data_IF_104426604261
#
_entry.id   IF_104426604261
#
_cell.length_a   1.000
_cell.length_b   1.000
_cell.length_c   1.000
_cell.angle_alpha   90.00
_cell.angle_beta   90.00
_cell.angle_gamma   90.00
#
_symmetry.space_group_name_H-M   'P 1'
#
loop_
_entity.id
_entity.type
_entity.pdbx_description
1 polymer ?
#
# COMPACT_ATOMS: atom_id res chain seq x y z
N UNK A 1 26.32 18.42 -8.24
CA UNK A 1 26.59 17.39 -7.81
C UNK A 1 25.65 17.39 -6.19
N UNK A 2 24.11 17.16 -6.17
CA UNK A 2 23.63 16.80 -4.76
C UNK A 2 22.05 16.43 -5.15
N UNK A 3 22.03 15.11 -5.66
CA UNK A 3 20.86 14.36 -5.93
C UNK A 3 20.81 13.41 -4.38
N UNK A 4 20.41 13.55 -3.60
CA UNK A 4 20.69 12.97 -2.32
C UNK A 4 19.69 13.15 -0.86
N UNK A 5 18.24 13.63 -1.52
CA UNK A 5 17.27 13.90 -0.31
C UNK A 5 15.44 13.39 -0.76
N UNK A 6 15.59 12.83 -1.90
CA UNK A 6 14.09 11.84 -2.15
C UNK A 6 13.85 10.44 -1.97
N UNK A 7 14.83 10.19 -1.36
CA UNK A 7 14.87 8.21 -1.39
C UNK A 7 13.88 7.97 0.49
N UNK A 8 13.39 8.78 0.99
CA UNK A 8 12.50 8.70 2.37
C UNK A 8 12.12 6.96 2.10
N UNK A 9 12.42 6.27 2.39
CA UNK A 9 12.27 5.06 2.61
C UNK A 9 10.56 5.04 2.78
N UNK A 10 9.72 4.08 2.14
CA UNK A 10 8.56 3.75 2.74
C UNK A 10 9.27 2.68 3.62
N UNK A 11 9.46 3.11 4.65
CA UNK A 11 10.31 2.43 5.75
C UNK A 11 9.65 1.09 5.93
N UNK A 12 9.22 -0.13 5.40
CA UNK A 12 8.90 -1.62 5.49
C UNK A 12 9.91 -2.17 6.04
N UNK A 13 9.94 -3.04 6.71
CA UNK A 13 10.76 -4.01 6.83
C UNK A 13 10.40 -5.17 6.84
N UNK A 14 10.86 -6.63 6.06
CA UNK A 14 10.81 -7.31 6.29
C UNK A 14 9.61 -8.36 6.70
N UNK A 15 9.97 -8.29 8.11
CA UNK A 15 8.89 -8.51 9.13
C UNK A 15 7.78 -7.49 9.10
N UNK A 16 7.12 -6.41 8.63
CA UNK A 16 6.00 -6.16 8.60
C UNK A 16 5.62 -6.78 7.33
N UNK A 17 6.00 -7.43 6.06
CA UNK A 17 4.97 -8.11 4.94
C UNK A 17 4.32 -9.71 5.55
N UNK A 18 3.45 -9.86 5.10
CA UNK A 18 2.75 -11.05 4.84
C UNK A 18 3.57 -11.91 5.26
N UNK A 19 4.12 -13.29 6.28
CA UNK A 19 4.85 -14.00 6.46
C UNK A 19 4.86 -15.22 4.96
N UNK A 20 4.18 -15.41 4.44
CA UNK A 20 3.73 -16.07 2.72
C UNK A 20 5.46 -15.21 2.18
N UNK A 21 4.79 -13.78 2.21
CA UNK A 21 5.87 -12.55 1.15
C UNK A 21 7.35 -12.79 2.27
N UNK A 22 7.37 -12.92 2.96
CA UNK A 22 9.15 -12.23 3.53
C UNK A 22 9.85 -12.87 2.90
N UNK A 23 10.11 -14.06 2.14
CA UNK A 23 10.79 -15.26 1.45
C UNK A 23 11.18 -14.36 0.00
N UNK A 24 9.98 -13.94 -0.36
CA UNK A 24 10.41 -13.18 -1.38
C UNK A 24 10.69 -11.58 -1.42
N UNK A 25 10.51 -11.00 -0.66
CA UNK A 25 10.65 -9.97 0.31
C UNK A 25 12.14 -9.66 0.50
N UNK A 26 13.28 -11.00 1.22
CA UNK A 26 14.40 -10.75 1.27
C UNK A 26 15.06 -10.83 -0.39
N UNK A 27 14.47 -10.50 -1.43
CA UNK A 27 15.02 -10.63 -2.71
C UNK A 27 15.32 -9.26 -3.05
N UNK A 28 16.28 -8.52 -3.47
CA UNK A 28 16.54 -7.12 -3.76
C UNK A 28 15.51 -6.50 -4.98
N UNK A 29 15.20 -7.21 -5.92
CA UNK A 29 14.43 -7.23 -7.04
C UNK A 29 13.25 -6.81 -6.89
N UNK A 30 12.77 -8.19 -5.75
CA UNK A 30 11.15 -7.94 -5.69
C UNK A 30 10.98 -7.04 -5.01
N UNK A 31 11.55 -6.44 -3.84
CA UNK A 31 12.22 -5.32 -2.60
C UNK A 31 12.05 -4.14 -3.70
N UNK A 32 12.69 -3.90 -4.84
CA UNK A 32 12.98 -2.83 -5.89
C UNK A 32 11.63 -2.54 -6.60
N UNK A 33 10.65 -3.79 -6.91
CA UNK A 33 9.26 -3.64 -7.45
C UNK A 33 8.14 -2.74 -6.54
N UNK A 34 8.44 -3.72 -5.64
CA UNK A 34 7.46 -3.00 -4.73
C UNK A 34 7.44 -1.66 -4.24
N UNK A 35 8.81 -0.99 -3.71
CA UNK A 35 8.93 -0.13 -4.09
C UNK A 35 8.61 0.93 -5.02
N UNK A 36 8.43 0.77 -6.04
CA UNK A 36 8.51 1.03 -7.43
C UNK A 36 6.29 1.18 -7.16
N UNK A 37 6.32 0.29 -6.95
CA UNK A 37 4.55 -0.06 -6.83
C UNK A 37 3.89 1.00 -5.97
N UNK A 38 4.25 1.51 -4.40
CA UNK A 38 4.44 1.98 -3.26
C UNK A 38 4.41 3.14 -4.04
N UNK A 39 5.85 3.94 -4.50
CA UNK A 39 5.68 5.61 -5.28
C UNK A 39 5.05 5.54 -6.19
N UNK A 40 4.35 4.74 -7.01
CA UNK A 40 2.93 5.35 -8.21
C UNK A 40 1.78 5.57 -7.17
N UNK A 41 1.95 4.90 -6.50
CA UNK A 41 0.46 5.18 -5.56
C UNK A 41 0.95 6.75 -4.60
N UNK A 42 2.18 7.27 -3.92
CA UNK A 42 2.53 8.13 -3.34
C UNK A 42 2.33 9.22 -4.52
N UNK A 43 3.02 8.83 -5.59
CA UNK A 43 2.89 10.23 -6.50
C UNK A 43 1.34 10.37 -6.92
N UNK A 44 0.42 9.66 -6.85
CA UNK A 44 -0.82 9.42 -7.25
C UNK A 44 -1.70 10.37 -5.87
N UNK A 45 -1.10 10.72 -4.67
CA UNK A 45 -1.75 11.22 -3.64
C UNK A 45 -0.78 12.52 -3.92
N UNK A 46 0.32 12.66 -4.19
CA UNK A 46 0.66 14.03 -4.17
C UNK A 46 0.14 14.79 -5.00
N UNK A 47 -0.65 14.10 -6.20
CA UNK A 47 -1.61 15.17 -6.98
C UNK A 47 -3.04 15.25 -6.61
N UNK A 48 -3.30 15.20 -5.58
CA UNK A 48 -4.89 14.85 -4.99
C UNK A 48 -5.67 14.19 -5.60
N UNK A 49 -4.71 13.20 -6.00
CA UNK A 49 -6.26 11.79 -6.77
C UNK A 49 -6.38 10.72 -5.82
N UNK A 50 -7.64 10.37 -5.81
CA UNK A 50 -8.02 9.25 -4.90
C UNK A 50 -7.26 7.90 -4.86
N UNK A 51 -6.22 7.14 -3.99
CA UNK A 51 -5.30 6.43 -3.82
C UNK A 51 -5.53 5.47 -4.94
N UNK A 52 -7.21 5.02 -5.28
CA UNK A 52 -6.98 3.89 -6.37
C UNK A 52 -5.86 2.91 -6.84
N UNK A 53 -5.57 1.91 -5.66
CA UNK A 53 -4.89 0.71 -6.23
C UNK A 53 -4.82 0.01 -7.57
N UNK A 54 -4.18 -0.39 -8.20
CA UNK A 54 -4.02 -1.27 -9.42
C UNK A 54 -3.54 -2.49 -8.95
N UNK A 55 -2.53 -2.42 -7.93
CA UNK A 55 -2.49 -4.22 -8.28
C UNK A 55 -1.92 -4.44 -6.33
N UNK A 56 -2.15 -5.64 -6.09
CA UNK A 56 -1.99 -6.26 -4.86
C UNK A 56 -0.74 -5.47 -4.23
N UNK A 57 0.10 -5.52 -4.53
CA UNK A 57 1.53 -4.72 -4.04
C UNK A 57 1.13 -2.86 -4.00
N UNK A 58 0.19 -2.41 -4.66
CA UNK A 58 0.20 -0.64 -4.62
C UNK A 58 -1.49 -0.78 -3.15
N UNK A 59 -2.09 -1.78 -2.80
CA UNK A 59 -2.90 -2.07 -2.00
C UNK A 59 -2.41 -2.16 -0.83
N UNK A 60 -1.91 -3.56 -0.65
CA UNK A 60 -0.77 -3.21 0.71
C UNK A 60 0.18 -2.28 0.53
N UNK A 61 1.13 -1.41 0.20
CA UNK A 61 1.51 -0.14 0.63
C UNK A 61 0.20 1.13 1.04
N UNK A 62 -0.41 0.87 -0.04
CA UNK A 62 -2.38 1.78 1.14
C UNK A 62 -2.41 1.22 2.37
N UNK A 63 -2.27 -0.07 2.69
CA UNK A 63 -2.63 -0.81 4.14
C UNK A 63 -1.86 0.44 5.39
N UNK A 64 -0.31 0.06 4.58
CA UNK A 64 0.90 0.42 5.53
C UNK A 64 0.84 2.20 5.68
N UNK A 65 0.09 2.82 4.51
CA UNK A 65 0.28 3.71 4.86
C UNK A 65 -0.79 4.91 5.53
N UNK A 66 -2.06 4.27 4.85
CA UNK A 66 -3.04 4.29 6.76
C UNK A 66 -2.54 3.69 7.94
N UNK A 67 -2.16 2.70 8.50
CA UNK A 67 -1.86 2.69 9.42
C UNK A 67 -0.31 2.94 10.20
N UNK A 68 0.04 3.82 9.17
CA UNK A 68 1.47 4.58 9.32
C UNK A 68 1.05 5.78 9.87
N UNK A 69 -0.29 6.39 9.35
CA UNK A 69 -0.81 8.12 9.68
C UNK A 69 -1.63 7.45 10.77
N UNK A 70 -2.13 6.66 10.78
CA UNK A 70 -2.85 6.15 12.15
C UNK A 70 -2.26 6.56 13.58
N UNK A 71 -1.43 5.52 13.05
CA UNK A 71 0.12 5.97 14.48
C UNK A 71 0.44 6.98 15.03
N UNK A 72 1.14 7.94 14.10
CA UNK A 72 1.28 8.94 13.54
C UNK A 72 0.53 10.39 14.68
N UNK A 73 -0.80 9.99 13.81
CA UNK A 73 -1.80 10.63 14.79
C UNK A 73 -1.91 10.41 16.15
N UNK A 74 -1.97 9.09 16.51
CA UNK A 74 -2.26 8.50 18.18
C UNK A 74 -0.79 9.11 18.59
N UNK A 75 0.42 9.00 18.51
CA UNK A 75 1.34 9.91 18.91
C UNK A 75 1.15 11.29 18.80
N UNK A 76 0.41 11.88 18.28
CA UNK A 76 0.46 13.36 18.68
C UNK A 76 1.70 14.04 17.04
N UNK A 77 2.38 12.89 16.52
CA UNK A 77 3.52 13.39 15.69
C UNK A 77 2.95 14.77 14.49
N UNK A 78 1.74 14.27 13.81
CA UNK A 78 1.28 15.55 13.17
C UNK A 78 1.22 16.99 13.74
N UNK A 79 1.05 17.17 15.70
CA UNK A 79 1.36 18.70 16.09
C UNK A 79 3.10 19.03 16.10
N UNK A 80 3.50 18.28 15.77
CA UNK A 80 5.07 18.86 15.54
C UNK A 80 5.30 19.34 14.12
N UNK A 81 4.64 18.48 13.03
CA UNK A 81 4.27 19.20 11.73
C UNK A 81 3.31 20.35 11.41
N UNK A 82 3.18 20.85 12.33
CA UNK A 82 1.50 21.76 12.24
C UNK A 82 1.71 23.11 11.71
N UNK A 83 3.09 23.20 11.21
CA UNK A 83 3.54 24.66 10.35
C UNK A 83 2.07 25.05 9.26
N UNK A 84 2.38 23.76 8.51
CA UNK A 84 1.94 24.00 6.58
C UNK A 84 0.39 23.45 7.14
N UNK A 85 0.25 22.31 7.74
CA UNK A 85 -0.93 21.58 7.98
C UNK A 85 -1.99 22.63 8.48
N UNK A 86 -1.94 23.45 9.61
CA UNK A 86 -2.66 24.06 10.06
C UNK A 86 -3.09 25.33 9.28
N UNK A 87 -2.68 25.32 8.08
CA UNK A 87 -2.99 26.32 7.08
C UNK A 87 -3.97 25.38 6.13
N UNK A 88 -3.98 24.35 6.14
CA UNK A 88 -5.12 23.71 5.79
C UNK A 88 -6.60 23.32 6.34
N UNK A 89 -7.72 23.60 5.44
CA UNK A 89 -9.24 23.44 6.15
C UNK A 89 -9.33 22.32 6.93
N UNK A 90 -9.50 22.36 8.15
CA UNK A 90 -9.79 21.29 9.07
C UNK A 90 -10.97 20.42 8.56
N UNK A 91 -11.34 19.12 9.10
CA UNK A 91 -12.19 19.07 8.81
C UNK A 91 -12.45 17.49 9.83
N UNK A 92 -13.19 17.36 10.39
CA UNK A 92 -13.31 15.66 11.49
C UNK A 92 -13.02 14.33 10.53
N UNK A 93 -13.53 14.45 9.42
CA UNK A 93 -13.31 13.67 8.36
C UNK A 93 -11.59 13.18 8.33
N UNK A 94 -10.73 14.45 9.13
CA UNK A 94 -9.06 14.02 8.55
C UNK A 94 -8.55 13.32 9.51
N UNK A 95 -9.45 13.18 10.70
CA UNK A 95 -9.18 11.82 11.51
C UNK A 95 -9.78 10.48 11.67
N UNK A 96 -10.82 10.19 10.59
CA UNK A 96 -11.37 9.15 10.37
C UNK A 96 -10.80 8.44 9.03
N UNK A 97 -9.61 7.72 9.49
CA UNK A 97 -8.74 6.70 8.83
C UNK A 97 -9.52 5.49 8.30
N UNK A 98 -10.46 5.01 9.46
CA UNK A 98 -11.26 3.84 9.26
C UNK A 98 -12.33 3.99 7.80
N UNK A 99 -13.20 5.17 7.47
CA UNK A 99 -13.76 5.63 6.80
C UNK A 99 -12.82 5.75 5.44
N UNK A 100 -11.52 5.81 5.62
CA UNK A 100 -10.37 5.68 4.14
C UNK A 100 -10.04 4.65 4.14
N UNK A 101 -9.70 3.75 4.92
CA UNK A 101 -10.14 2.08 4.65
C UNK A 101 -10.99 1.26 3.70
N UNK A 102 -12.27 1.95 4.51
CA UNK A 102 -13.65 1.25 3.85
C UNK A 102 -14.11 1.55 2.70
N UNK A 103 -13.62 2.71 1.66
CA UNK A 103 -13.83 3.54 0.99
C UNK A 103 -12.71 3.46 -0.51
N UNK A 104 -10.87 3.32 0.16
CA UNK A 104 -10.11 3.93 -1.02
C UNK A 104 -9.72 2.46 -1.50
N UNK A 105 -10.47 1.19 -1.19
CA UNK A 105 -10.23 -0.13 -1.02
C UNK A 105 -11.16 -1.02 -2.04
N UNK A 106 -10.64 -1.76 -3.55
CA UNK A 106 -12.12 -2.45 -3.82
C UNK A 106 -12.18 -3.50 -2.93
N UNK A 107 -11.17 -4.24 -2.04
CA UNK A 107 -10.85 -5.47 -1.72
C UNK A 107 -10.13 -5.36 -0.34
N UNK A 108 -10.19 -6.22 0.73
CA UNK A 108 -8.88 -6.49 1.37
C UNK A 108 -8.13 -7.47 1.94
N UNK A 109 -8.25 -8.20 0.77
CA UNK A 109 -7.75 -9.30 0.64
C UNK A 109 -6.44 -9.66 0.91
N UNK A 110 -5.44 -8.88 0.67
CA UNK A 110 -4.03 -9.39 0.44
C UNK A 110 -3.50 -9.13 2.11
N UNK A 111 -4.33 -8.08 3.57
CA UNK A 111 -4.78 -8.26 4.73
C UNK A 111 -4.69 -10.19 4.92
N UNK A 112 -5.53 -10.91 4.30
CA UNK A 112 -5.69 -12.00 5.05
C UNK A 112 -4.44 -13.22 4.62
N UNK A 113 -3.32 -12.68 4.16
CA UNK A 113 -2.42 -13.22 3.93
C UNK A 113 -1.20 -13.49 5.31
N UNK A 114 -2.11 -12.47 6.06
CA UNK A 114 -1.47 -12.31 7.68
C UNK A 114 -1.72 -13.84 8.45
N UNK A 115 -3.01 -13.75 8.41
CA UNK A 115 -4.12 -15.38 8.81
C UNK A 115 -4.16 -16.54 8.24
N UNK A 116 -4.42 -16.41 6.87
CA UNK A 116 -4.09 -17.52 5.75
C UNK A 116 -2.93 -17.24 5.47
N UNK A 117 -2.20 -18.00 5.36
CA UNK A 117 -1.03 -17.69 4.07
C UNK A 117 -1.29 -19.20 2.90
N UNK A 118 -2.02 -19.98 3.38
CA UNK A 118 -2.66 -21.08 2.21
C UNK A 118 -3.39 -20.37 1.06
N UNK A 119 -3.89 -19.13 0.94
CA UNK A 119 -4.53 -18.39 0.22
C UNK A 119 -3.86 -18.09 -0.94
N UNK A 120 -2.46 -18.00 -0.49
CA UNK A 120 -1.68 -18.40 -2.21
C UNK A 120 -1.53 -18.93 -2.98
N UNK A 121 -2.13 -20.08 -2.66
CA UNK A 121 -2.49 -21.87 -3.56
C UNK A 121 -3.61 -21.98 -4.06
N UNK A 122 -3.40 -22.06 -5.44
CA UNK A 122 -4.48 -22.33 -6.16
C UNK A 122 -6.03 -23.34 -5.78
N UNK A 123 -6.65 -22.95 -4.72
CA UNK A 123 -7.62 -23.58 -3.98
C UNK A 123 -8.87 -23.49 -4.48
N UNK A 124 -10.05 -24.49 -3.84
CA UNK A 124 -11.55 -24.20 -4.26
C UNK A 124 -12.02 -22.50 -3.30
N UNK A 125 -11.52 -22.11 -3.00
CA UNK A 125 -11.75 -21.00 -2.09
C UNK A 125 -11.36 -19.71 -2.70
N UNK A 126 -10.43 -19.57 -2.87
CA UNK A 126 -10.00 -18.39 -3.90
C UNK A 126 -10.37 -18.45 -5.45
N UNK A 127 -10.85 -19.31 -5.65
CA UNK A 127 -11.23 -19.35 -7.37
C UNK A 127 -13.10 -18.98 -6.82
N UNK A 128 -13.68 -19.46 -5.39
CA UNK A 128 -14.70 -18.83 -5.25
C UNK A 128 -15.00 -17.35 -4.87
N UNK A 129 -14.13 -17.07 -3.71
CA UNK A 129 -14.33 -15.38 -3.86
C UNK A 129 -13.38 -14.78 -4.87
N UNK A 130 -13.29 -15.17 -6.06
CA UNK A 130 -12.44 -14.04 -7.11
C UNK A 130 -11.26 -13.50 -6.60
N UNK A 131 -10.31 -13.76 -5.80
CA UNK A 131 -9.23 -13.00 -5.02
C UNK A 131 -7.82 -13.28 -6.03
N UNK A 132 -8.10 -11.30 -6.10
CA UNK A 132 -6.97 -11.72 -7.28
C UNK A 132 -5.36 -11.24 -6.95
N UNK A 133 -4.38 -11.92 -7.80
CA UNK A 133 -3.12 -11.83 -7.61
C UNK A 133 -2.46 -12.39 -6.15
N UNK A 134 -2.78 -12.78 -5.22
CA UNK A 134 -2.32 -13.03 -4.05
C UNK A 134 -1.11 -13.54 -3.91
N UNK A 135 -0.78 -14.47 -4.82
CA UNK A 135 0.54 -15.22 -4.65
C UNK A 135 1.63 -14.31 -5.18
N UNK A 136 2.70 -14.36 -4.10
CA UNK A 136 3.79 -13.52 -4.13
C UNK A 136 4.81 -12.55 -5.69
N UNK A 137 4.33 -13.35 -6.25
CA UNK A 137 4.99 -13.63 -7.78
C UNK A 137 4.03 -12.74 -8.62
N UNK A 138 2.72 -12.32 -8.80
CA UNK A 138 1.71 -11.82 -9.11
C UNK A 138 1.34 -10.55 -8.36
N UNK A 139 1.84 -10.00 -7.35
CA UNK A 139 1.66 -8.70 -6.52
C UNK A 139 1.34 -7.50 -7.86
N UNK A 140 2.79 -7.67 -8.80
CA UNK A 140 2.84 -6.94 -9.42
C UNK A 140 1.93 -6.55 -11.01
N UNK A 141 0.90 -7.57 -11.20
CA UNK A 141 -0.12 -7.83 -11.88
C UNK A 141 -0.81 -6.93 -12.26
N UNK A 142 -1.21 -6.17 -12.83
CA UNK A 142 -2.75 -5.17 -12.63
C UNK A 142 -3.82 -6.15 -12.56
N UNK A 143 -4.51 -5.55 -11.67
CA UNK A 143 -6.01 -6.10 -11.30
C UNK A 143 -6.99 -6.11 -12.66
N UNK A 144 -6.77 -5.15 -13.72
CA UNK A 144 -7.27 -5.30 -14.69
C UNK A 144 -6.38 -4.83 -16.04
N UNK A 145 -6.65 -5.76 -16.64
CA UNK A 145 -5.45 -5.98 -18.15
C UNK A 145 -5.90 -4.47 -18.82
N UNK A 146 -6.71 -3.75 -19.15
CA UNK A 146 -6.73 -2.16 -19.41
C UNK A 146 -6.06 -1.09 -18.73
N UNK A 147 -5.73 -1.20 -17.29
CA UNK A 147 -4.64 -0.32 -16.50
C UNK A 147 -3.16 -0.88 -16.77
N UNK A 148 -2.92 -2.21 -17.36
CA UNK A 148 -1.37 -2.42 -17.38
C UNK A 148 -0.44 -1.32 -17.46
N UNK A 149 -0.99 -0.45 -18.72
CA UNK A 149 -0.15 0.77 -19.03
C UNK A 149 0.17 2.27 -17.77
N UNK A 150 -0.67 2.08 -16.59
CA UNK A 150 -0.28 2.73 -15.71
C UNK A 150 1.17 1.61 -14.73
N UNK A 151 1.09 0.77 -15.07
CA UNK A 151 2.74 0.75 -14.73
C UNK A 151 3.99 0.79 -14.90
N UNK A 152 4.18 1.89 -16.30
CA UNK A 152 5.32 2.04 -16.89
C UNK A 152 5.93 3.38 -16.89
N UNK A 153 5.22 4.18 -15.40
CA UNK A 153 5.35 5.56 -14.80
C UNK A 153 6.57 5.49 -14.05
#
# INVERSE_FOLDING_TARGET
MSTSACEDEIGITVSEMPPVVQPYAEHKPWMAAYRQAAMRLVKRLEKGMTPAPNCTAEEFALHMIIDMAKSNAQDGAFAEAAGPLNELPYSTLDEDFDLVSDVAFQDHDVLMLFDMPELIQPNGLTQMMDFANLHPKDWFKPFQPRLASNHHV
#
